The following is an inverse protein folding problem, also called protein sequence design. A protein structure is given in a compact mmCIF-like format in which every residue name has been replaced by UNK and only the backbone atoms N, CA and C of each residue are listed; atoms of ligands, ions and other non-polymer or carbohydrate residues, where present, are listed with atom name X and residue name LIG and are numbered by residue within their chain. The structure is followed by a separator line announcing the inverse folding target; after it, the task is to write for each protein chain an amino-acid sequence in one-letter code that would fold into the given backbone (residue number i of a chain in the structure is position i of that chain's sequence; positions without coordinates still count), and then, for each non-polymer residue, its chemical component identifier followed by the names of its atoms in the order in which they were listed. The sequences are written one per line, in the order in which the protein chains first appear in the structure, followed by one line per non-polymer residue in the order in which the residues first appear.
data_IF_315925228236
#
_entry.id   IF_315925228236
#
_cell.length_a   1.000
_cell.length_b   1.000
_cell.length_c   1.000
_cell.angle_alpha   90.00
_cell.angle_beta   90.00
_cell.angle_gamma   90.00
#
_symmetry.space_group_name_H-M   'P 1'
#
loop_
_entity.id
_entity.type
_entity.pdbx_description
1 polymer ?
#
# COMPACT_ATOMS: atom_id res chain seq x y z
N UNK A 1 47.81 24.76 -9.01
CA UNK A 1 46.79 24.84 -7.75
C UNK A 1 45.61 25.42 -8.94
N UNK A 2 44.72 24.08 -9.56
CA UNK A 2 43.61 23.68 -9.26
C UNK A 2 42.27 23.59 -8.40
N UNK A 3 41.47 24.73 -9.31
CA UNK A 3 39.98 24.51 -8.56
C UNK A 3 39.45 22.80 -8.44
N UNK A 4 38.95 22.72 -6.79
CA UNK A 4 38.60 21.28 -7.16
C UNK A 4 36.96 21.26 -5.89
N UNK A 5 36.01 21.57 -7.17
CA UNK A 5 34.79 21.51 -6.78
C UNK A 5 34.52 19.71 -6.07
N UNK A 6 34.29 20.04 -4.97
CA UNK A 6 33.65 18.52 -4.62
C UNK A 6 32.32 18.21 -5.11
N UNK A 7 32.17 17.33 -5.93
CA UNK A 7 31.03 16.27 -6.97
C UNK A 7 31.11 14.97 -6.41
N UNK A 8 30.41 14.58 -5.17
CA UNK A 8 30.32 13.61 -4.37
C UNK A 8 29.34 12.38 -5.64
N UNK A 9 30.92 11.32 -6.06
CA UNK A 9 30.20 10.49 -7.04
C UNK A 9 30.13 9.22 -6.27
N UNK A 10 29.07 8.43 -6.27
CA UNK A 10 28.92 6.92 -5.94
C UNK A 10 29.89 5.79 -6.55
N UNK A 11 30.18 4.41 -5.72
CA UNK A 11 31.28 3.83 -6.41
C UNK A 11 30.65 3.40 -8.03
N UNK A 12 31.55 3.60 -8.66
CA UNK A 12 31.05 2.86 -10.09
C UNK A 12 31.24 1.66 -10.91
N UNK A 13 31.41 0.78 -9.57
CA UNK A 13 31.39 -0.54 -10.34
C UNK A 13 30.25 -1.33 -9.99
N UNK A 14 29.17 -0.85 -9.43
CA UNK A 14 28.08 -1.47 -8.48
C UNK A 14 26.97 -1.67 -9.40
N UNK A 15 26.99 -0.10 -11.06
CA UNK A 15 26.02 0.50 -11.92
C UNK A 15 26.14 -0.24 -13.18
N UNK A 16 27.52 -1.02 -12.87
CA UNK A 16 27.53 -1.40 -14.21
C UNK A 16 27.04 -3.33 -15.06
N UNK A 17 26.03 -3.70 -13.90
CA UNK A 17 25.49 -4.70 -14.36
C UNK A 17 24.10 -4.85 -14.35
N UNK A 18 23.66 -3.77 -14.37
CA UNK A 18 22.09 -3.48 -14.28
C UNK A 18 22.05 -2.90 -16.24
N UNK A 19 23.42 -3.33 -16.67
CA UNK A 19 22.85 -2.99 -18.16
C UNK A 19 22.65 -4.49 -19.06
N UNK A 20 21.59 -4.44 -18.71
CA UNK A 20 21.18 -5.47 -19.82
C UNK A 20 19.33 -5.42 -19.87
N UNK A 21 18.66 -4.98 -18.98
CA UNK A 21 17.20 -4.82 -19.48
C UNK A 21 16.78 -3.59 -18.48
N UNK A 22 16.82 -2.25 -19.14
CA UNK A 22 16.58 -0.96 -18.16
C UNK A 22 14.69 -0.81 -18.38
N UNK A 23 14.56 -0.92 -16.75
CA UNK A 23 13.27 -0.95 -16.45
C UNK A 23 12.36 0.00 -17.46
N UNK A 24 11.54 -0.15 -18.48
CA UNK A 24 11.19 0.87 -18.85
C UNK A 24 9.77 1.44 -18.02
N UNK A 25 9.27 2.24 -18.74
CA UNK A 25 7.89 3.08 -18.35
C UNK A 25 6.90 2.21 -18.74
N UNK A 26 7.17 1.50 -19.76
CA UNK A 26 5.82 0.96 -20.20
C UNK A 26 5.87 -0.60 -19.53
N UNK A 27 6.88 -1.25 -18.92
CA UNK A 27 7.38 -2.23 -18.45
C UNK A 27 6.59 -2.11 -17.17
N UNK A 28 6.92 -0.69 -15.81
CA UNK A 28 6.37 -0.28 -14.71
C UNK A 28 4.61 -0.57 -15.27
N UNK A 29 4.51 0.02 -15.69
CA UNK A 29 2.77 0.14 -15.90
C UNK A 29 2.32 -0.98 -16.68
N UNK A 30 2.86 -2.07 -17.13
CA UNK A 30 2.54 -3.51 -17.81
C UNK A 30 2.26 -4.39 -15.94
N UNK A 31 3.79 -4.26 -15.13
CA UNK A 31 3.75 -4.52 -13.82
C UNK A 31 2.55 -4.38 -12.93
N UNK A 32 2.84 -2.55 -12.79
CA UNK A 32 1.29 -2.72 -11.96
C UNK A 32 -0.49 -2.71 -12.59
N UNK A 33 -0.42 -2.79 -13.78
CA UNK A 33 -1.62 -3.30 -14.61
C UNK A 33 -1.80 -4.41 -14.44
N UNK A 34 -0.74 -5.58 -14.14
CA UNK A 34 -0.39 -6.74 -14.68
C UNK A 34 -1.41 -7.31 -13.07
N UNK A 35 -0.79 -6.56 -11.72
CA UNK A 35 -0.89 -6.81 -10.23
C UNK A 35 -2.79 -6.69 -10.54
N UNK A 36 -2.96 -5.55 -10.76
CA UNK A 36 -4.14 -4.82 -10.46
C UNK A 36 -5.54 -5.97 -10.79
N UNK A 37 -5.11 -6.50 -12.17
CA UNK A 37 -6.00 -7.19 -13.07
C UNK A 37 -5.73 -8.69 -12.21
N UNK A 38 -5.00 -9.06 -12.13
CA UNK A 38 -4.98 -10.48 -10.95
C UNK A 38 -5.67 -10.24 -10.07
N UNK A 39 -5.80 -9.14 -9.44
CA UNK A 39 -6.27 -8.88 -7.51
C UNK A 39 -7.74 -8.44 -7.87
N UNK A 40 -7.84 -7.44 -8.80
CA UNK A 40 -8.98 -6.31 -8.63
C UNK A 40 -10.14 -6.92 -9.68
N UNK A 41 -10.24 -7.99 -10.48
CA UNK A 41 -10.89 -7.89 -11.78
C UNK A 41 -12.19 -8.84 -11.33
N UNK A 42 -12.41 -9.23 -10.17
CA UNK A 42 -13.93 -10.02 -9.42
C UNK A 42 -14.33 -8.67 -9.28
N UNK A 43 -13.96 -8.14 -8.05
CA UNK A 43 -14.52 -7.19 -7.82
C UNK A 43 -14.52 -5.76 -8.56
N UNK A 44 -14.04 -5.35 -9.67
CA UNK A 44 -14.49 -4.51 -10.84
C UNK A 44 -15.62 -4.87 -11.59
N UNK A 45 -15.50 -6.39 -11.95
CA UNK A 45 -16.66 -6.32 -12.43
C UNK A 45 -18.15 -6.68 -11.84
N UNK A 46 -18.16 -6.92 -10.37
CA UNK A 46 -18.82 -6.62 -9.98
C UNK A 46 -19.86 -5.36 -9.55
N UNK A 47 -18.74 -4.53 -9.28
CA UNK A 47 -18.65 -2.92 -9.09
C UNK A 47 -19.44 -2.37 -9.99
N UNK A 48 -19.14 -2.72 -11.24
CA UNK A 48 -19.22 -2.21 -12.93
C UNK A 48 -20.80 -2.39 -12.75
N UNK A 49 -21.28 -4.28 -13.06
CA UNK A 49 -22.99 -4.29 -12.83
C UNK A 49 -23.53 -3.63 -12.17
N UNK A 50 -23.42 -3.44 -10.32
CA UNK A 50 -23.92 -2.55 -9.38
C UNK A 50 -24.11 -1.31 -9.83
N UNK A 51 -23.07 -0.54 -10.64
CA UNK A 51 -23.55 0.96 -10.44
C UNK A 51 -23.90 1.48 -11.48
N UNK A 52 -24.01 0.38 -12.44
CA UNK A 52 -25.00 0.56 -13.91
C UNK A 52 -26.90 0.23 -13.34
N UNK A 53 -26.48 -0.70 -12.85
CA UNK A 53 -27.91 -1.11 -12.30
C UNK A 53 -28.53 0.15 -10.96
N UNK A 54 -27.91 0.44 -10.32
CA UNK A 54 -27.99 1.87 -9.50
C UNK A 54 -28.49 3.37 -10.25
N UNK A 55 -28.24 3.11 -11.24
CA UNK A 55 -28.37 4.67 -12.73
C UNK A 55 -29.39 3.96 -13.46
N UNK A 56 -30.42 2.77 -13.30
CA UNK A 56 -31.30 2.48 -14.18
C UNK A 56 -30.89 1.51 -15.58
N UNK A 57 -29.48 1.64 -15.74
CA UNK A 57 -29.13 0.95 -16.69
C UNK A 57 -29.35 -0.52 -16.76
N UNK A 58 -30.26 -1.38 -17.60
CA UNK A 58 -30.31 -2.85 -17.72
C UNK A 58 -29.00 -3.83 -17.34
N UNK A 59 -29.03 -4.60 -17.05
CA UNK A 59 -27.27 -5.33 -16.52
C UNK A 59 -27.90 -6.92 -16.90
N UNK A 60 -27.90 -7.52 -17.46
CA UNK A 60 -28.45 -9.31 -17.83
C UNK A 60 -28.30 -9.88 -16.72
N UNK A 61 -29.12 -10.46 -15.98
CA UNK A 61 -29.30 -11.49 -15.61
C UNK A 61 -28.05 -12.17 -14.76
N UNK A 62 -27.16 -12.37 -15.94
CA UNK A 62 -26.51 -13.49 -15.74
C UNK A 62 -24.74 -12.61 -15.08
N UNK A 63 -24.83 -11.45 -15.23
CA UNK A 63 -23.55 -10.46 -15.00
C UNK A 63 -24.13 -10.32 -13.25
N UNK A 64 -25.28 -10.68 -12.56
CA UNK A 64 -25.12 -10.37 -11.07
C UNK A 64 -25.49 -11.44 -10.65
N UNK A 65 -25.89 -12.79 -11.12
CA UNK A 65 -26.37 -14.04 -10.88
C UNK A 65 -25.94 -15.36 -11.46
N UNK A 66 -24.93 -15.08 -11.76
CA UNK A 66 -24.23 -16.69 -12.14
C UNK A 66 -22.32 -16.39 -11.80
N UNK A 67 -22.02 -17.61 -11.41
CA UNK A 67 -20.76 -17.78 -10.69
C UNK A 67 -19.51 -16.90 -12.02
N UNK A 68 -19.59 -15.99 -12.23
CA UNK A 68 -18.80 -15.54 -13.32
C UNK A 68 -17.91 -14.60 -12.22
N UNK A 69 -18.37 -14.00 -11.37
CA UNK A 69 -17.47 -13.65 -10.37
C UNK A 69 -16.65 -14.58 -9.80
N UNK A 70 -16.92 -15.68 -9.06
CA UNK A 70 -16.47 -16.62 -9.01
C UNK A 70 -15.04 -17.29 -9.80
N UNK A 71 -15.54 -16.90 -10.98
CA UNK A 71 -14.92 -17.90 -11.83
C UNK A 71 -13.40 -16.60 -12.26
N UNK A 72 -14.26 -15.49 -11.73
CA UNK A 72 -12.65 -14.45 -12.01
C UNK A 72 -11.93 -14.20 -11.04
N UNK A 73 -12.21 -14.43 -9.84
CA UNK A 73 -11.95 -14.77 -8.76
C UNK A 73 -10.65 -16.01 -9.15
N UNK A 74 -11.28 -17.06 -9.12
CA UNK A 74 -10.33 -18.24 -9.95
C UNK A 74 -9.10 -17.96 -10.84
N UNK A 75 -9.56 -17.33 -11.91
CA UNK A 75 -8.79 -16.75 -13.40
C UNK A 75 -7.85 -15.75 -12.63
N UNK A 76 -8.48 -15.03 -11.65
CA UNK A 76 -7.23 -13.89 -11.54
C UNK A 76 -6.29 -14.71 -9.99
N UNK A 77 -6.81 -15.20 -9.36
CA UNK A 77 -5.39 -15.86 -8.61
C UNK A 77 -5.26 -17.46 -9.62
N UNK A 78 -5.36 -17.50 -10.42
CA UNK A 78 -4.36 -18.53 -11.38
C UNK A 78 -3.76 -17.43 -12.14
N UNK A 79 -4.01 -16.48 -12.45
CA UNK A 79 -2.95 -15.73 -13.53
C UNK A 79 -2.16 -15.22 -12.36
N UNK A 80 -2.48 -14.88 -11.33
CA UNK A 80 -1.33 -14.38 -9.98
C UNK A 80 -0.17 -15.46 -9.72
N UNK A 81 -0.65 -16.76 -9.46
CA UNK A 81 -0.02 -18.06 -9.22
C UNK A 81 1.10 -18.40 -10.26
N UNK A 82 0.45 -18.37 -11.96
CA UNK A 82 0.95 -18.47 -12.94
C UNK A 82 2.19 -17.18 -13.33
N UNK A 83 2.02 -16.04 -12.50
CA UNK A 83 3.10 -15.25 -12.84
C UNK A 83 3.77 -15.31 -11.88
N UNK A 84 3.80 -15.59 -10.47
CA UNK A 84 4.42 -15.86 -9.50
C UNK A 84 5.19 -17.08 -10.31
N UNK A 85 4.95 -18.34 -10.16
CA UNK A 85 5.45 -18.99 -10.95
C UNK A 85 6.82 -19.16 -12.16
N UNK A 86 6.33 -18.01 -12.61
CA UNK A 86 7.48 -17.56 -13.57
C UNK A 86 8.19 -16.64 -13.23
N UNK A 87 7.95 -16.12 -11.86
CA UNK A 87 9.75 -14.78 -11.37
C UNK A 87 10.07 -15.97 -10.34
N UNK A 88 9.87 -17.43 -10.45
CA UNK A 88 10.62 -18.49 -8.99
C UNK A 88 11.69 -18.39 -9.67
N UNK A 89 12.44 -18.76 -11.09
CA UNK A 89 13.69 -18.99 -11.69
C UNK A 89 14.26 -17.99 -11.24
N UNK A 90 14.05 -16.58 -10.78
CA UNK A 90 15.00 -15.34 -10.53
C UNK A 90 15.08 -15.11 -9.27
N UNK A 91 13.63 -15.77 -8.64
CA UNK A 91 13.28 -14.96 -7.11
C UNK A 91 14.61 -15.00 -6.35
N UNK A 92 14.77 -13.57 -5.67
CA UNK A 92 16.20 -13.61 -4.62
C UNK A 92 15.45 -13.61 -3.28
N UNK A 93 14.09 -13.84 -2.98
CA UNK A 93 13.35 -13.13 -1.93
C UNK A 93 13.64 -14.88 -1.17
N UNK A 94 13.27 -15.48 -1.61
CA UNK A 94 13.20 -17.20 -0.87
C UNK A 94 14.12 -18.20 -1.84
N UNK A 95 15.51 -17.39 -1.85
CA UNK A 95 16.84 -18.40 -2.58
C UNK A 95 17.12 -19.66 -1.75
N UNK A 96 16.77 -19.03 -0.35
CA UNK A 96 17.12 -20.72 0.46
C UNK A 96 15.79 -21.81 0.56
N UNK A 97 14.66 -21.41 -0.28
CA UNK A 97 13.68 -22.54 -0.09
C UNK A 97 13.87 -23.42 -1.59
N UNK A 98 14.07 -24.54 -1.62
CA UNK A 98 13.94 -25.33 -2.90
C UNK A 98 13.24 -24.87 -3.80
N UNK A 99 13.20 -24.87 -4.87
CA UNK A 99 12.25 -24.61 -6.13
C UNK A 99 10.87 -25.21 -5.95
N UNK A 100 11.19 -26.78 -6.19
CA UNK A 100 9.80 -27.32 -5.36
C UNK A 100 8.88 -26.81 -4.59
N UNK A 101 9.66 -26.55 -3.52
CA UNK A 101 8.57 -26.28 -2.32
C UNK A 101 7.97 -24.46 -2.68
N UNK A 102 8.57 -23.97 -3.14
CA UNK A 102 8.07 -22.62 -3.87
C UNK A 102 7.05 -23.16 -4.84
N UNK A 103 7.06 -23.65 -5.50
CA UNK A 103 5.70 -24.18 -6.43
C UNK A 103 5.09 -24.77 -5.66
N UNK A 104 5.42 -25.64 -5.27
CA UNK A 104 4.18 -26.54 -4.05
C UNK A 104 3.39 -25.79 -3.44
N UNK A 105 4.18 -24.35 -2.43
CA UNK A 105 3.37 -23.61 -1.63
C UNK A 105 2.27 -22.72 -2.93
N UNK A 106 2.78 -22.76 -3.97
CA UNK A 106 2.14 -21.35 -5.00
C UNK A 106 0.67 -22.48 -5.67
N UNK A 107 0.58 -23.29 -5.80
CA UNK A 107 -0.13 -24.02 -6.52
C UNK A 107 -0.93 -24.39 -5.02
N UNK A 108 -0.49 -24.86 -3.83
CA UNK A 108 -1.80 -24.91 -2.67
C UNK A 108 -2.43 -23.92 -2.31
N UNK A 109 -1.96 -22.38 -2.39
CA UNK A 109 -2.44 -21.49 -1.91
C UNK A 109 -3.59 -20.84 -3.47
N UNK A 110 -3.36 -21.44 -4.30
CA UNK A 110 -4.34 -21.22 -5.12
C UNK A 110 -5.13 -22.60 -5.37
N UNK A 111 -5.19 -23.79 -4.92
CA UNK A 111 -5.74 -24.49 -4.96
C UNK A 111 -6.83 -24.39 -3.73
N UNK A 112 -6.27 -23.58 -2.13
CA UNK A 112 -6.99 -23.27 -1.21
C UNK A 112 -8.09 -22.20 -1.65
N UNK A 113 -7.50 -21.13 -2.21
CA UNK A 113 -8.12 -20.03 -2.93
C UNK A 113 -9.58 -20.65 -3.65
N UNK A 114 -9.09 -21.60 -4.27
CA UNK A 114 -10.43 -21.76 -5.50
C UNK A 114 -11.36 -22.60 -4.88
N UNK A 115 -11.06 -23.58 -4.00
CA UNK A 115 -11.73 -24.94 -3.33
C UNK A 115 -12.69 -23.84 -2.12
N UNK A 116 -12.44 -22.35 -1.66
CA UNK A 116 -12.92 -21.90 -1.01
C UNK A 116 -14.16 -20.84 -2.05
N UNK A 117 -13.86 -20.54 -3.02
CA UNK A 117 -14.50 -19.43 -3.70
C UNK A 117 -15.86 -20.92 -4.58
N UNK A 118 -15.35 -21.94 -4.59
CA UNK A 118 -16.41 -23.12 -5.19
C UNK A 118 -17.12 -23.53 -4.30
N UNK A 119 -17.09 -23.06 -2.83
CA UNK A 119 -18.21 -23.56 -1.49
C UNK A 119 -17.70 -24.88 -0.76
N UNK A 120 -16.43 -25.39 -1.38
CA UNK A 120 -16.47 -26.71 -1.29
C UNK A 120 -15.37 -26.93 0.21
N UNK A 121 -15.06 -25.63 1.31
CA UNK A 121 -14.60 -25.70 2.61
C UNK A 121 -15.73 -25.86 3.58
N UNK A 122 -15.94 -26.50 4.56
CA UNK A 122 -16.83 -26.76 5.14
C UNK A 122 -16.74 -25.90 6.50
N UNK A 123 -18.04 -25.73 7.23
CA UNK A 123 -18.24 -25.45 8.64
C UNK A 123 -17.09 -24.15 8.41
N UNK A 124 -16.72 -24.09 9.49
CA UNK A 124 -15.59 -22.81 9.98
C UNK A 124 -14.75 -22.04 9.11
N UNK A 125 -14.70 -23.05 8.34
CA UNK A 125 -13.51 -22.80 7.09
C UNK A 125 -13.98 -22.13 5.97
N UNK A 126 -15.02 -22.09 5.93
CA UNK A 126 -16.04 -21.52 4.52
C UNK A 126 -15.44 -20.14 4.56
N UNK A 127 -15.18 -19.06 3.29
CA UNK A 127 -14.99 -17.96 3.51
C UNK A 127 -13.64 -17.34 4.30
N UNK A 128 -13.28 -17.93 5.16
CA UNK A 128 -11.71 -17.72 5.66
C UNK A 128 -10.17 -18.27 5.41
N UNK A 129 -10.75 -19.50 4.89
CA UNK A 129 -9.26 -20.16 4.67
C UNK A 129 -8.79 -19.71 2.67
N UNK A 130 -9.71 -19.32 1.96
CA UNK A 130 -10.04 -18.76 0.84
C UNK A 130 -8.68 -17.25 0.52
N UNK A 131 -10.02 -16.10 1.66
CA UNK A 131 -9.14 -14.96 1.55
C UNK A 131 -7.52 -15.19 2.06
N UNK A 132 -7.75 -16.10 3.13
CA UNK A 132 -6.12 -15.83 3.63
C UNK A 132 -5.41 -16.45 2.99
N UNK A 133 -5.71 -17.68 2.04
CA UNK A 133 -4.84 -18.19 0.50
C UNK A 133 -4.53 -17.21 -0.09
N UNK A 134 -5.07 -16.45 -0.21
CA UNK A 134 -5.03 -15.06 -1.45
C UNK A 134 -4.40 -14.01 -0.78
N UNK A 135 -4.11 -13.71 0.05
CA UNK A 135 -3.45 -12.87 0.94
C UNK A 135 -1.92 -13.19 0.72
N UNK A 136 -1.75 -14.61 0.94
CA UNK A 136 -0.18 -15.45 0.60
C UNK A 136 0.40 -15.06 -0.82
N UNK A 137 -0.46 -15.56 -1.56
CA UNK A 137 -0.35 -15.12 -3.14
C UNK A 137 -0.11 -13.85 -3.79
N UNK A 138 -1.10 -12.57 -3.18
CA UNK A 138 -0.46 -11.38 -3.44
C UNK A 138 0.53 -11.07 -3.44
N UNK A 139 0.59 -11.24 -1.74
CA UNK A 139 1.76 -10.60 -1.06
C UNK A 139 2.88 -11.35 -1.64
N UNK A 140 3.42 -12.32 -2.08
CA UNK A 140 4.46 -12.72 -2.60
C UNK A 140 4.54 -12.58 -4.01
N UNK A 141 3.67 -12.95 -4.70
CA UNK A 141 3.55 -11.77 -5.99
C UNK A 141 3.89 -10.66 -6.24
N UNK A 142 3.75 -9.74 -4.92
CA UNK A 142 3.66 -8.18 -5.17
C UNK A 142 5.66 -7.91 -4.57
N UNK A 143 5.78 -9.19 -3.94
CA UNK A 143 7.32 -9.26 -3.24
C UNK A 143 7.88 -9.46 -4.87
N UNK A 144 7.64 -10.41 -5.32
CA UNK A 144 8.50 -11.09 -6.49
C UNK A 144 8.50 -9.97 -7.79
N UNK A 145 7.42 -9.44 -7.92
CA UNK A 145 7.19 -8.17 -9.11
C UNK A 145 8.28 -7.00 -8.58
N UNK A 146 8.19 -6.71 -6.94
CA UNK A 146 9.43 -5.61 -6.93
C UNK A 146 10.43 -6.24 -6.70
N UNK A 147 10.70 -7.12 -6.66
CA UNK A 147 12.41 -7.58 -6.18
C UNK A 147 12.87 -8.44 -7.90
N UNK A 148 12.03 -8.75 -8.54
CA UNK A 148 12.53 -8.74 -10.53
C UNK A 148 12.66 -7.32 -11.11
N UNK A 149 12.26 -6.10 -10.40
CA UNK A 149 12.64 -5.02 -10.36
C UNK A 149 13.80 -4.42 -9.76
N UNK A 150 14.46 -5.47 -8.78
CA UNK A 150 15.83 -4.95 -8.10
C UNK A 150 15.30 -4.37 -7.11
N UNK A 151 14.68 -4.53 -5.85
CA UNK A 151 13.87 -4.26 -4.84
C UNK A 151 14.35 -5.03 -4.16
N UNK A 152 15.07 -4.59 -2.85
CA UNK A 152 15.22 -5.61 -1.65
C UNK A 152 13.88 -5.81 -0.87
N UNK A 153 13.48 -7.01 -0.38
CA UNK A 153 11.76 -7.27 0.12
C UNK A 153 12.37 -6.10 1.11
N UNK A 154 12.73 -5.98 2.24
CA UNK A 154 13.24 -5.33 3.14
C UNK A 154 12.68 -3.42 2.84
N UNK A 155 12.92 -3.62 1.71
CA UNK A 155 13.33 -1.64 1.61
C UNK A 155 11.48 -1.48 1.03
N UNK A 156 10.65 -2.60 0.75
CA UNK A 156 9.44 -2.00 0.37
C UNK A 156 8.65 -2.74 1.12
N UNK A 157 8.39 -3.50 2.42
CA UNK A 157 7.76 -4.06 3.27
C UNK A 157 7.92 -3.56 4.06
N UNK A 158 9.20 -2.81 4.96
CA UNK A 158 9.37 -2.75 6.01
C UNK A 158 10.91 -2.15 6.45
N UNK A 159 10.94 -0.57 6.80
CA UNK A 159 11.60 0.00 6.97
C UNK A 159 11.47 -0.81 8.82
N UNK A 160 11.96 -1.89 9.03
CA UNK A 160 12.62 -1.98 10.38
C UNK A 160 13.65 -0.96 10.30
N UNK A 161 13.29 0.06 11.56
CA UNK A 161 14.78 1.02 11.60
C UNK A 161 16.06 0.24 11.20
N UNK A 162 17.04 0.34 10.91
CA UNK A 162 18.61 -0.19 10.89
C UNK A 162 19.13 0.22 11.63
N UNK A 163 19.36 -1.25 12.57
CA UNK A 163 19.85 -0.92 14.26
C UNK A 163 20.85 0.40 14.41
N UNK A 164 20.59 0.88 15.46
CA UNK A 164 21.33 1.49 15.56
C UNK A 164 20.54 3.20 15.76
N UNK A 165 19.03 3.25 14.73
CA UNK A 165 18.02 4.00 15.02
C UNK A 165 16.91 4.64 15.64
N UNK A 166 16.74 3.70 16.70
CA UNK A 166 15.59 3.52 17.56
C UNK A 166 14.53 3.85 17.54
N UNK A 167 15.25 5.47 18.13
CA UNK A 167 14.10 6.66 18.65
C UNK A 167 13.51 7.28 17.79
N UNK A 168 14.11 7.25 16.02
CA UNK A 168 13.82 8.49 15.47
C UNK A 168 12.65 7.78 14.62
N UNK A 169 13.48 6.09 14.77
CA UNK A 169 12.07 5.85 13.76
C UNK A 169 10.92 5.09 14.42
N UNK A 170 10.90 4.97 15.35
CA UNK A 170 9.50 4.85 16.19
C UNK A 170 8.64 5.65 16.27
N UNK A 171 9.63 7.07 16.63
CA UNK A 171 8.88 8.22 16.73
C UNK A 171 7.77 8.99 14.60
N UNK A 172 8.65 8.08 13.79
CA UNK A 172 8.09 7.96 12.75
C UNK A 172 6.58 7.73 12.53
N UNK A 173 6.83 6.23 13.17
CA UNK A 173 6.04 5.03 12.77
C UNK A 173 4.66 5.97 13.46
N UNK A 174 4.93 6.00 14.79
CA UNK A 174 3.88 6.62 15.36
C UNK A 174 3.33 7.89 14.80
N UNK A 175 3.95 8.64 14.42
CA UNK A 175 3.42 9.61 13.39
C UNK A 175 2.38 9.62 11.87
N UNK A 176 3.18 8.20 11.46
CA UNK A 176 2.24 7.63 10.06
C UNK A 176 1.74 6.97 10.58
N UNK A 177 1.18 6.54 12.25
CA UNK A 177 -0.08 5.63 12.63
C UNK A 177 -0.90 6.98 12.62
N UNK A 178 -0.12 8.24 13.25
CA UNK A 178 -1.67 9.22 13.83
C UNK A 178 -2.30 9.98 12.74
N UNK A 179 -1.11 10.06 11.63
CA UNK A 179 -1.33 10.35 10.14
C UNK A 179 -2.77 9.63 8.79
N UNK A 180 -2.50 8.06 9.30
CA UNK A 180 -3.21 7.48 8.59
C UNK A 180 -4.32 7.15 9.50
N UNK A 181 -4.58 6.87 11.15
CA UNK A 181 -5.75 7.26 11.43
C UNK A 181 -6.86 8.50 11.51
N UNK A 182 -6.02 9.77 11.09
CA UNK A 182 -6.75 10.72 10.74
C UNK A 182 -7.53 11.48 9.42
N UNK A 183 -6.31 10.13 8.59
CA UNK A 183 -6.94 9.95 7.07
C UNK A 183 -8.49 9.29 6.86
N UNK A 184 -8.12 7.97 7.77
CA UNK A 184 -9.43 7.02 7.67
C UNK A 184 -10.53 8.08 8.38
N UNK A 185 -10.24 8.26 9.67
CA UNK A 185 -11.32 9.01 9.98
C UNK A 185 -12.06 10.61 9.33
N UNK A 186 -11.11 10.97 8.61
CA UNK A 186 -11.57 12.28 7.96
C UNK A 186 -12.29 11.75 6.78
N UNK A 187 -12.16 10.73 5.89
CA UNK A 187 -12.32 9.59 5.08
C UNK A 187 -14.05 9.23 5.59
N UNK A 188 -14.06 8.54 6.49
CA UNK A 188 -15.51 8.09 7.05
C UNK A 188 -16.42 9.24 7.23
N UNK A 189 -15.92 10.84 7.81
CA UNK A 189 -16.66 11.78 7.66
C UNK A 189 -17.26 12.23 6.38
N UNK A 190 -15.95 12.02 5.19
CA UNK A 190 -16.56 12.32 3.83
C UNK A 190 -17.15 11.71 3.28
N UNK A 191 -16.96 9.94 3.71
CA UNK A 191 -18.60 9.58 2.81
C UNK A 191 -19.54 9.52 3.70
N UNK A 192 -19.64 9.82 5.11
CA UNK A 192 -21.30 10.11 5.92
C UNK A 192 -21.44 10.93 5.41
N UNK A 193 -21.15 12.64 4.50
CA UNK A 193 -21.21 13.38 4.03
C UNK A 193 -21.57 13.29 2.59
N UNK A 194 -21.16 12.42 1.96
CA UNK A 194 -21.19 12.43 0.60
C UNK A 194 -22.75 11.31 0.45
N UNK A 195 -23.27 10.49 1.72
CA UNK A 195 -24.29 9.64 1.51
C UNK A 195 -25.65 10.48 1.87
N UNK A 196 -25.36 11.39 2.18
CA UNK A 196 -26.16 12.48 2.39
C UNK A 196 -26.83 13.13 1.30
N UNK A 197 -26.18 13.15 0.10
CA UNK A 197 -26.50 13.78 -0.91
C UNK A 197 -27.43 13.03 -2.00
N UNK A 198 -28.82 13.63 -2.79
CA UNK A 198 -29.30 12.62 -3.31
C UNK A 198 -28.70 12.22 -4.68
N UNK A 199 -27.96 10.67 -4.63
CA UNK A 199 -27.19 10.12 -5.41
C UNK A 199 -27.85 8.58 -5.39
N UNK A 200 -27.60 8.12 -6.47
CA UNK A 200 -27.91 6.36 -6.41
C UNK A 200 -27.22 5.80 -5.52
N UNK A 201 -27.56 5.23 -4.49
CA UNK A 201 -26.80 4.09 -3.56
C UNK A 201 -27.13 2.99 -3.44
N UNK A 202 -26.35 1.92 -3.04
CA UNK A 202 -26.92 0.40 -2.75
C UNK A 202 -28.01 0.56 -1.53
N UNK A 203 -29.23 -0.41 -1.19
CA UNK A 203 -29.81 -0.75 -0.35
C UNK A 203 -29.34 -1.53 0.82
N UNK A 204 -28.19 -1.89 0.69
CA UNK A 204 -27.60 -3.04 1.23
C UNK A 204 -26.16 -1.98 2.17
N UNK A 205 -26.11 -1.88 3.47
CA UNK A 205 -24.83 -1.21 4.25
C UNK A 205 -23.73 -2.25 4.19
N UNK A 206 -22.48 -1.35 4.07
CA UNK A 206 -21.35 -2.09 3.93
C UNK A 206 -21.06 -3.20 5.03
N UNK A 207 -21.65 -2.91 6.25
CA UNK A 207 -21.68 -3.38 7.38
C UNK A 207 -22.78 -5.01 7.50
N UNK A 208 -23.60 -4.82 6.82
CA UNK A 208 -24.41 -6.57 6.36
C UNK A 208 -23.98 -6.90 5.64
N UNK A 209 -23.12 -6.59 4.59
CA UNK A 209 -22.45 -7.53 3.69
C UNK A 209 -21.30 -7.64 4.14
N UNK A 210 -20.42 -7.38 4.93
CA UNK A 210 -19.34 -7.98 5.86
C UNK A 210 -19.50 -8.66 6.74
N UNK A 211 -20.30 -9.01 7.30
CA UNK A 211 -20.85 -9.67 8.29
C UNK A 211 -21.69 -10.95 8.18
N UNK A 212 -21.87 -11.38 6.62
CA UNK A 212 -22.94 -12.24 6.41
C UNK A 212 -22.55 -13.75 6.57
N UNK A 213 -20.81 -13.60 6.69
CA UNK A 213 -20.44 -15.22 6.64
C UNK A 213 -19.77 -15.71 7.86
N UNK A 214 -20.40 -14.74 9.23
CA UNK A 214 -20.03 -14.77 10.32
C UNK A 214 -18.77 -14.34 10.74
N UNK A 215 -18.16 -14.13 12.49
CA UNK A 215 -17.00 -13.37 12.75
C UNK A 215 -15.74 -13.47 12.03
N UNK A 216 -15.50 -15.08 11.58
CA UNK A 216 -14.17 -15.34 11.58
C UNK A 216 -13.99 -15.07 9.94
N UNK A 217 -15.04 -15.55 9.16
CA UNK A 217 -15.05 -14.80 7.94
C UNK A 217 -15.09 -13.62 7.66
N UNK A 218 -15.60 -12.57 8.62
CA UNK A 218 -15.24 -10.77 8.43
C UNK A 218 -14.30 -10.79 8.91
N UNK A 219 -13.56 -11.19 9.96
CA UNK A 219 -12.28 -10.92 10.49
C UNK A 219 -11.20 -11.01 8.95
N UNK A 220 -11.32 -11.92 8.75
CA UNK A 220 -10.17 -12.81 7.68
C UNK A 220 -10.79 -11.37 5.99
N UNK A 221 -11.77 -10.98 5.99
CA UNK A 221 -12.33 -10.02 5.10
C UNK A 221 -11.56 -8.64 5.18
N UNK A 222 -12.17 -8.29 6.08
CA UNK A 222 -11.17 -6.90 6.76
C UNK A 222 -9.50 -7.19 6.63
N UNK A 223 -9.09 -8.38 6.76
CA UNK A 223 -7.33 -8.97 7.02
C UNK A 223 -7.15 -8.47 5.61
N UNK A 224 -8.05 -9.29 4.75
CA UNK A 224 -7.32 -9.12 3.33
C UNK A 224 -7.94 -7.94 2.58
N UNK A 225 -8.70 -7.27 3.41
CA UNK A 225 -8.91 -5.61 2.10
C UNK A 225 -8.00 -5.18 2.63
N UNK A 226 -7.55 -4.68 4.02
CA UNK A 226 -6.33 -4.02 4.52
C UNK A 226 -5.28 -4.32 4.45
N UNK A 227 -4.86 -5.61 4.09
CA UNK A 227 -3.64 -6.27 3.26
C UNK A 227 -3.25 -5.64 1.83
N UNK A 228 -4.12 -6.24 1.12
CA UNK A 228 -4.60 -6.06 -0.12
C UNK A 228 -4.27 -4.72 -0.79
N UNK A 229 -5.40 -3.49 -0.27
CA UNK A 229 -5.26 -2.53 -0.54
C UNK A 229 -3.67 -1.52 -0.14
N UNK A 230 -3.70 -1.91 1.15
CA UNK A 230 -2.21 -1.14 1.50
C UNK A 230 -1.12 -1.95 0.72
N UNK A 231 -1.02 -2.98 0.87
CA UNK A 231 0.71 -4.19 0.51
C UNK A 231 0.56 -3.37 -1.33
N UNK A 232 -0.58 -4.33 -1.61
CA UNK A 232 -0.81 -4.30 -2.91
C UNK A 232 -0.37 -3.08 -3.90
N UNK A 233 -2.07 -2.33 -3.50
CA UNK A 233 -2.41 -0.97 -4.19
C UNK A 233 -2.09 -0.39 -3.66
N UNK A 234 -1.26 0.51 -2.45
CA UNK A 234 -0.40 1.44 -2.07
C UNK A 234 0.82 1.47 -2.42
N UNK A 235 1.35 0.33 -2.17
CA UNK A 235 2.66 0.14 -1.44
C UNK A 235 3.73 -0.57 -2.87
N UNK A 236 3.18 -1.40 -3.26
CA UNK A 236 3.57 -2.18 -4.44
C UNK A 236 3.80 -1.45 -6.01
N UNK A 237 2.21 -0.68 -6.38
CA UNK A 237 1.95 0.51 -7.14
C UNK A 237 2.85 1.50 -7.54
N UNK A 238 3.38 1.90 -6.25
CA UNK A 238 4.03 3.21 -5.93
C UNK A 238 5.41 2.89 -5.69
N UNK A 239 5.97 1.83 -5.64
CA UNK A 239 7.47 1.75 -5.14
C UNK A 239 7.63 1.35 -6.48
N UNK A 240 6.92 0.63 -7.96
CA UNK A 240 7.25 -0.11 -9.12
C UNK A 240 7.32 1.15 -9.90
N UNK A 241 6.16 2.23 -9.94
CA UNK A 241 6.38 3.54 -10.24
C UNK A 241 7.50 4.26 -10.04
N UNK A 242 7.55 4.65 -9.19
CA UNK A 242 9.09 5.56 -7.85
C UNK A 242 10.03 4.93 -8.49
N UNK A 243 10.39 3.76 -9.09
CA UNK A 243 11.57 2.92 -9.38
C UNK A 243 11.49 3.06 -10.92
N UNK A 244 10.63 3.28 -11.90
CA UNK A 244 10.12 4.01 -13.02
C UNK A 244 10.75 5.31 -13.25
N UNK A 245 10.60 6.26 -12.29
CA UNK A 245 10.90 7.51 -11.92
C UNK A 245 10.35 8.38 -12.45
N UNK A 246 8.75 7.72 -12.62
CA UNK A 246 7.19 8.75 -12.78
C UNK A 246 6.80 10.00 -11.64
N UNK A 247 6.19 10.23 -12.22
CA UNK A 247 6.10 11.65 -11.76
C UNK A 247 5.02 11.40 -10.81
N UNK A 248 4.99 12.44 -9.48
CA UNK A 248 4.56 11.78 -7.72
C UNK A 248 2.45 11.28 -8.57
N UNK A 249 2.22 12.56 -9.33
CA UNK A 249 0.51 12.71 -9.54
C UNK A 249 0.13 11.24 -10.45
N UNK A 250 1.00 10.92 -11.28
CA UNK A 250 0.70 9.58 -12.22
C UNK A 250 0.56 8.41 -10.72
N UNK A 251 1.40 8.30 -9.99
CA UNK A 251 1.42 6.84 -8.71
C UNK A 251 0.32 7.47 -7.86
N UNK A 252 -0.08 8.83 -7.21
CA UNK A 252 -1.14 8.90 -6.61
C UNK A 252 -2.48 8.79 -7.46
N UNK A 253 -2.37 8.83 -8.57
CA UNK A 253 -3.61 8.28 -9.44
C UNK A 253 -3.77 7.31 -9.68
N UNK A 254 -2.43 5.81 -10.58
CA UNK A 254 -2.55 4.97 -10.18
C UNK A 254 -3.51 4.21 -8.98
N UNK A 255 -2.70 4.62 -7.97
CA UNK A 255 -3.02 3.64 -6.49
C UNK A 255 -4.33 4.22 -6.30
N UNK A 256 -5.04 5.98 -6.92
CA UNK A 256 -6.61 6.05 -5.98
C UNK A 256 -7.98 5.14 -6.87
N UNK A 257 -7.17 5.24 -8.35
CA UNK A 257 -7.83 4.59 -8.91
C UNK A 257 -8.12 3.23 -8.68
N UNK A 258 -7.20 2.34 -8.64
CA UNK A 258 -7.13 1.07 -8.65
C UNK A 258 -8.13 0.78 -6.91
N UNK A 259 -7.49 1.79 -6.11
CA UNK A 259 -8.09 1.50 -4.77
C UNK A 259 -9.89 1.97 -5.48
N UNK A 260 -10.13 2.65 -5.96
CA UNK A 260 -11.93 3.28 -6.17
C UNK A 260 -12.43 2.86 -7.02
N UNK A 261 -12.03 2.59 -7.97
CA UNK A 261 -12.98 1.28 -9.39
C UNK A 261 -13.72 0.10 -8.29
N UNK A 262 -12.97 -0.83 -7.68
CA UNK A 262 -14.01 -1.37 -6.98
C UNK A 262 -15.16 -1.20 -5.56
N UNK A 263 -15.11 0.40 -5.69
CA UNK A 263 -15.33 0.65 -4.72
C UNK A 263 -17.03 1.22 -5.55
N UNK A 264 -16.89 0.94 -7.14
CA UNK A 264 -18.07 1.60 -7.92
C UNK A 264 -19.18 1.05 -7.44
N UNK A 265 -19.67 -0.04 -6.79
CA UNK A 265 -20.67 -0.38 -6.21
C UNK A 265 -21.26 0.65 -4.62
N UNK A 266 -20.53 0.97 -4.50
CA UNK A 266 -21.09 2.00 -3.45
C UNK A 266 -21.96 3.35 -3.85
N UNK A 267 -22.05 3.65 -4.91
CA UNK A 267 -22.60 4.55 -5.90
C UNK A 267 -21.36 5.71 -6.14
N UNK A 268 -21.48 6.40 -7.34
CA UNK A 268 -20.69 7.12 -7.72
C UNK A 268 -20.23 8.88 -6.51
N UNK A 269 -21.16 9.00 -5.87
CA UNK A 269 -20.61 10.08 -4.40
C UNK A 269 -19.97 9.26 -3.82
N UNK A 270 -20.16 8.15 -2.96
CA UNK A 270 -19.16 7.64 -2.28
C UNK A 270 -17.96 6.91 -2.97
N UNK A 271 -18.11 6.50 -4.08
CA UNK A 271 -16.52 6.39 -4.81
C UNK A 271 -15.65 7.64 -4.80
N UNK A 272 -16.00 8.95 -5.05
CA UNK A 272 -14.97 10.06 -4.89
C UNK A 272 -14.85 10.32 -3.42
N UNK A 273 -15.05 9.71 -2.35
CA UNK A 273 -14.44 9.67 -0.97
C UNK A 273 -13.01 8.21 -1.05
N UNK A 274 -13.47 7.35 -1.49
CA UNK A 274 -12.40 6.38 -1.51
C UNK A 274 -11.77 6.74 -2.83
N UNK A 275 -11.62 8.13 -4.01
CA UNK A 275 -10.82 8.34 -4.12
C UNK A 275 -9.53 9.13 -3.72
N UNK A 276 -10.37 9.78 -3.11
CA UNK A 276 -9.47 10.76 -1.81
C UNK A 276 -8.79 10.16 -0.62
N UNK A 277 -9.45 9.03 -0.01
CA UNK A 277 -8.52 8.05 0.80
C UNK A 277 -7.31 7.01 -0.24
N UNK A 278 -7.77 7.20 -1.53
CA UNK A 278 -6.37 6.28 -2.15
C UNK A 278 -5.28 7.47 -2.50
N UNK A 279 -5.36 8.50 -2.74
CA UNK A 279 -4.73 9.87 -3.08
C UNK A 279 -4.06 9.85 -1.73
N UNK A 280 -4.51 10.02 -0.32
CA UNK A 280 -4.14 10.48 0.69
C UNK A 280 -3.03 9.03 1.15
N UNK A 281 -3.13 8.04 1.20
CA UNK A 281 -2.52 6.77 1.67
C UNK A 281 -1.23 6.64 0.73
N UNK A 282 -1.36 6.80 -0.39
CA UNK A 282 -0.33 6.97 -1.84
C UNK A 282 0.42 7.85 -1.03
N UNK A 283 0.14 9.24 -1.14
CA UNK A 283 0.60 9.99 -0.65
C UNK A 283 1.71 10.08 0.92
N UNK A 284 1.25 9.60 1.92
CA UNK A 284 1.91 8.76 3.28
C UNK A 284 2.54 7.72 2.62
N UNK A 285 2.84 7.37 1.57
CA UNK A 285 2.93 6.31 1.86
C UNK A 285 4.16 6.63 0.54
N UNK A 286 4.14 7.16 0.09
CA UNK A 286 5.44 8.17 -1.06
C UNK A 286 6.17 8.51 -0.44
N UNK A 287 5.57 9.38 1.11
CA UNK A 287 6.68 10.27 1.87
C UNK A 287 7.40 9.14 2.82
N UNK A 288 6.81 8.84 3.46
CA UNK A 288 7.25 7.69 5.23
C UNK A 288 7.87 6.54 4.32
N UNK A 289 7.40 5.88 3.52
CA UNK A 289 7.87 4.60 3.10
C UNK A 289 7.22 3.75 3.93
N UNK A 290 6.62 3.59 4.90
CA UNK A 290 6.20 2.58 5.97
C UNK A 290 4.39 1.87 5.40
N UNK A 291 4.39 0.84 5.38
CA UNK A 291 3.19 0.41 5.37
C UNK A 291 2.55 -0.30 6.16
N UNK A 292 3.43 -1.03 6.92
CA UNK A 292 2.25 -1.60 8.42
C UNK A 292 1.45 -0.56 9.14
N UNK A 293 2.10 0.58 9.61
CA UNK A 293 1.30 1.50 9.84
C UNK A 293 -0.58 1.92 9.45
N UNK A 294 -0.21 1.97 8.02
CA UNK A 294 -1.33 2.09 7.21
C UNK A 294 -2.53 0.87 7.21
N UNK A 295 -1.35 -0.34 7.15
CA UNK A 295 -2.49 -1.79 7.11
C UNK A 295 -3.18 -1.24 8.38
N UNK A 296 -2.58 -1.40 9.57
CA UNK A 296 -3.25 -1.43 10.67
C UNK A 296 -4.38 0.14 11.02
N UNK A 297 -4.09 0.99 10.79
CA UNK A 297 -4.97 2.29 10.63
C UNK A 297 -6.49 1.34 9.75
N UNK A 298 -6.07 0.81 8.51
CA UNK A 298 -7.35 0.71 7.73
C UNK A 298 -8.06 -0.61 8.77
N UNK A 299 -7.11 -1.77 9.07
CA UNK A 299 -7.75 -2.67 9.60
C UNK A 299 -8.61 -1.75 10.69
N UNK A 300 -7.98 -1.32 11.89
CA UNK A 300 -8.81 -0.49 12.99
C UNK A 300 -10.18 0.34 12.02
N UNK A 301 -9.65 0.79 11.51
CA UNK A 301 -11.01 1.82 10.19
C UNK A 301 -12.12 0.85 9.96
N UNK A 302 -11.51 -0.65 9.74
CA UNK A 302 -13.04 -1.60 8.94
C UNK A 302 -13.44 -2.29 10.31
N UNK A 303 -12.80 -2.19 11.46
CA UNK A 303 -13.56 -3.09 12.77
C UNK A 303 -14.23 -1.46 13.40
N UNK A 304 -14.00 -0.51 13.23
CA UNK A 304 -14.31 0.56 14.12
C UNK A 304 -15.88 1.12 13.27
N UNK A 305 -16.01 0.81 11.95
CA UNK A 305 -16.89 0.86 11.18
C UNK A 305 -18.15 0.20 11.51
N UNK A 306 -17.54 -1.15 11.10
CA UNK A 306 -18.40 -2.52 11.58
C UNK A 306 -19.24 -2.06 13.11
N UNK A 307 -18.80 -2.05 14.42
CA UNK A 307 -19.15 -2.63 15.07
C UNK A 307 -19.19 -1.08 16.25
N UNK A 308 -18.80 0.37 15.70
CA UNK A 308 -19.00 1.28 16.28
C UNK A 308 -19.97 2.31 15.22
N UNK A 309 -19.76 1.89 14.01
CA UNK A 309 -20.61 2.98 12.65
C UNK A 309 -22.11 3.09 13.46
N UNK A 310 -22.61 1.93 13.45
CA UNK A 310 -24.04 2.57 14.51
C UNK A 310 -24.57 3.80 14.98
N UNK A 311 -23.29 3.61 16.25
CA UNK A 311 -23.62 4.40 17.55
C UNK A 311 -22.73 5.65 17.46
N UNK A 312 -21.59 5.77 16.50
CA UNK A 312 -20.85 6.90 15.88
C UNK A 312 -21.62 7.75 14.86
N UNK A 313 -23.05 7.49 14.10
CA UNK A 313 -23.14 8.37 13.30
C UNK A 313 -24.04 9.77 14.18
N UNK A 314 -24.73 9.61 15.32
CA UNK A 314 -24.90 10.78 15.76
C UNK A 314 -23.36 11.62 16.59
N UNK A 315 -22.74 10.99 17.25
CA UNK A 315 -21.89 11.09 17.94
C UNK A 315 -20.50 11.61 17.46
N UNK A 316 -20.16 10.84 16.39
CA UNK A 316 -19.34 11.21 15.44
C UNK A 316 -19.18 13.07 14.85
N UNK A 317 -19.79 13.49 14.70
CA UNK A 317 -20.01 14.98 14.33
C UNK A 317 -20.10 15.78 15.32
N UNK A 318 -19.87 15.23 16.72
CA UNK A 318 -19.75 16.47 17.52
C UNK A 318 -18.00 15.74 18.28
N UNK A 319 -17.77 14.84 18.39
CA UNK A 319 -16.56 14.40 19.38
C UNK A 319 -15.52 14.39 17.82
N UNK A 320 -15.46 14.25 16.81
CA UNK A 320 -14.70 14.49 15.70
C UNK A 320 -13.80 15.85 15.05
N UNK A 321 -14.95 16.65 15.93
CA UNK A 321 -13.87 17.96 15.35
C UNK A 321 -12.95 18.70 16.46
N UNK A 322 -13.81 18.42 17.51
CA UNK A 322 -12.25 18.25 18.93
C UNK A 322 -11.03 17.74 18.67
N UNK A 323 -11.43 16.36 18.24
CA UNK A 323 -10.33 15.62 18.48
C UNK A 323 -9.24 16.26 16.93
N UNK A 324 -9.98 16.82 16.01
CA UNK A 324 -9.34 16.90 14.85
C UNK A 324 -8.53 17.84 14.61
N UNK A 325 -9.19 18.63 15.89
CA UNK A 325 -8.95 20.34 16.13
C UNK A 325 -7.12 20.35 16.99
N UNK A 326 -7.38 19.20 18.14
CA UNK A 326 -6.76 19.33 19.05
C UNK A 326 -5.14 18.72 18.19
N UNK A 327 -5.44 17.21 17.18
CA UNK A 327 -4.66 16.79 16.39
C UNK A 327 -4.11 17.84 15.63
N UNK A 328 -4.72 18.66 14.80
CA UNK A 328 -4.65 19.81 13.84
C UNK A 328 -3.46 20.79 14.54
N UNK A 329 -3.81 21.06 15.75
CA UNK A 329 -2.81 22.22 15.94
C UNK A 329 -1.75 21.82 17.18
N UNK A 330 -1.75 19.77 17.79
CA UNK A 330 0.24 19.53 17.70
C UNK A 330 0.33 19.07 16.25
N UNK A 331 -0.26 19.23 15.20
CA UNK A 331 0.61 18.82 13.59
C UNK A 331 1.11 20.31 13.28
N UNK A 332 0.85 21.34 13.41
CA UNK A 332 1.12 22.49 13.23
C UNK A 332 2.30 23.11 14.05
N UNK A 333 2.30 22.46 15.58
CA UNK A 333 2.75 23.00 16.27
C UNK A 333 4.42 22.21 16.23
N UNK A 334 4.47 21.37 15.54
CA UNK A 334 5.44 20.51 15.33
C UNK A 334 5.79 20.73 13.70
N UNK A 335 5.63 21.62 12.96
CA UNK A 335 6.04 21.85 11.68
C UNK A 335 6.68 23.42 12.21
N UNK A 336 5.89 24.14 13.20
CA UNK A 336 6.16 25.90 13.86
C UNK A 336 7.75 25.55 14.72
N UNK A 337 8.12 24.29 15.37
CA UNK A 337 9.25 23.88 15.98
C UNK A 337 10.24 24.39 15.40
N UNK A 338 11.54 24.86 14.88
CA UNK A 338 12.60 24.45 13.89
C UNK A 338 13.49 23.77 14.77
N UNK A 339 14.06 22.61 13.94
CA UNK A 339 15.32 21.81 14.48
C UNK A 339 16.13 22.08 15.45
N UNK A 340 16.21 22.10 16.94
CA UNK A 340 17.59 22.70 17.58
C UNK A 340 18.44 22.94 16.57
N UNK A 341 19.17 23.90 16.44
CA UNK A 341 20.28 23.92 15.81
C UNK A 341 21.27 22.71 16.46
N UNK A 342 22.05 21.92 15.30
CA UNK A 342 22.65 21.36 15.80
C UNK A 342 23.83 21.69 16.44
N UNK A 343 24.20 21.06 18.14
CA UNK A 343 25.52 21.61 18.68
C UNK A 343 26.50 21.68 17.53
N UNK A 344 27.34 22.66 17.52
CA UNK A 344 28.27 22.62 16.78
C UNK A 344 29.39 21.52 17.57
N UNK A 345 29.84 21.08 16.31
CA UNK A 345 31.20 19.71 16.69
C UNK A 345 32.50 20.59 17.31
N UNK A 346 33.18 19.73 17.80
CA UNK A 346 34.15 19.78 19.05
C UNK A 346 35.17 20.27 17.77
N UNK A 347 35.88 21.76 18.16
CA UNK A 347 36.23 22.52 17.36
C UNK A 347 37.31 21.62 16.90
N UNK A 348 37.57 21.75 15.37
CA UNK A 348 39.33 21.73 14.82
C UNK A 348 40.05 21.45 15.57
N UNK A 349 41.11 20.45 15.90
CA UNK A 349 42.22 20.89 17.40
C UNK A 349 42.98 21.77 16.28
N UNK A 350 43.70 23.17 16.72
CA UNK A 350 44.22 24.63 16.26
C UNK A 350 45.81 23.49 16.29
N UNK A 351 46.05 23.32 14.65
CA UNK A 351 47.58 23.04 14.22
C UNK A 351 48.46 24.34 14.76
N UNK A 352 49.20 23.23 15.63
CA UNK A 352 50.48 24.29 16.35
C UNK A 352 50.95 25.03 15.38
N UNK A 353 51.29 26.29 16.37
CA UNK A 353 51.48 27.48 15.39
C UNK A 353 53.55 27.47 14.85
N UNK A 354 53.92 26.41 15.31
CA UNK A 354 55.03 26.32 14.99
C UNK A 354 55.37 25.40 13.44
N UNK A 355 54.19 25.15 12.88
CA UNK A 355 54.40 24.16 11.83
C UNK A 355 54.14 25.38 10.42
N UNK A 356 53.78 26.69 10.80
CA UNK A 356 53.76 27.60 9.70
C UNK A 356 54.98 28.61 9.61
N UNK A 357 55.87 28.34 10.44
CA UNK A 357 57.11 28.98 9.90
C UNK A 357 57.93 28.62 8.95
N UNK A 358 58.37 26.95 9.24
CA UNK A 358 58.73 26.15 8.32
C UNK A 358 58.40 26.19 6.39
N UNK A 359 57.83 27.05 6.06
CA UNK A 359 56.78 27.01 5.04
C UNK A 359 57.39 28.42 4.14
N UNK A 360 57.80 29.07 4.93
CA UNK A 360 58.26 30.57 3.96
C UNK A 360 59.61 30.82 3.85
N UNK A 361 60.67 30.09 4.45
CA UNK A 361 61.62 29.69 4.47
C UNK A 361 62.63 29.17 2.81
N UNK A 362 61.38 28.14 2.46
CA UNK A 362 62.06 27.72 1.18
C UNK A 362 61.91 28.27 -0.40
N UNK A 363 61.33 29.18 -0.33
CA UNK A 363 60.71 30.14 -1.61
C UNK A 363 62.10 31.31 -2.11
N UNK A 364 63.04 31.48 -1.50
CA UNK A 364 64.50 32.00 -1.41
C UNK A 364 65.52 31.49 -1.31
N UNK A 365 65.63 30.37 -2.22
CA UNK A 365 67.03 29.52 -1.90
C UNK A 365 67.70 29.68 -3.60
#
# INVERSE_FOLDING_TARGET
MSDQTIVITPPRTVWRQLRSGSFTTAGAYTAVLGIYTAVAAPYLFSALGTVLGLYGIAVPAWWIHWPVGVWLEILGAGAAAVWLLALLDDSALMRQTGKALRIMGCVLLLAVAGADAQGWMPGPAAGVVGPAAEIGLYLWLAAEVCSSHGIAPDRWLARTPPRGRGRTATAESVQVSALAALVFSLTYFLLTALSHLPAPAPRQDQTTAASAGGMSAFLTQILWSAVVEEIVVTAAVATILLLARRPLWEILLASALMRALPHLYLGLSLTLGVVVLGVACAALYCRYRRILPLVAAHLAYDLATVYLGPWMRPLAVLCAWGAIATLAVLAVLSILTPASPARPGPAAPSVPKDLRDHSRETEHA
#
